data_IF_868546202472
#
_entry.id   IF_868546202472
#
_cell.length_a   1.000
_cell.length_b   1.000
_cell.length_c   1.000
_cell.angle_alpha   90.00
_cell.angle_beta   90.00
_cell.angle_gamma   90.00
#
_symmetry.space_group_name_H-M   'P 1'
#
loop_
_entity.id
_entity.type
_entity.pdbx_description
1 polymer ?
#
# COMPACT_ATOMS: atom_id res chain seq x y z
N UNK A 1 8.57 -14.51 -24.68
CA UNK A 1 8.48 -14.51 -23.49
C UNK A 1 7.04 -13.84 -22.83
N UNK A 2 6.33 -14.87 -22.42
CA UNK A 2 5.09 -14.24 -21.88
C UNK A 2 5.65 -13.86 -20.89
N UNK A 3 5.18 -12.96 -20.13
CA UNK A 3 5.98 -11.88 -18.69
C UNK A 3 5.16 -13.00 -17.70
N UNK A 4 6.16 -13.82 -16.28
CA UNK A 4 4.91 -14.33 -15.44
C UNK A 4 3.92 -13.14 -14.77
N UNK A 5 4.10 -11.87 -14.72
CA UNK A 5 2.49 -11.18 -14.40
C UNK A 5 1.30 -11.33 -15.42
N UNK A 6 1.41 -11.21 -16.95
CA UNK A 6 0.43 -11.20 -17.61
C UNK A 6 -0.39 -12.50 -17.32
N UNK A 7 0.52 -13.59 -17.11
CA UNK A 7 -0.28 -14.81 -16.73
C UNK A 7 -1.17 -14.78 -15.43
N UNK A 8 -0.35 -14.23 -14.08
CA UNK A 8 -1.35 -13.54 -13.07
C UNK A 8 -2.23 -12.59 -13.43
N UNK A 9 -1.50 -11.80 -13.95
CA UNK A 9 -3.54 -11.09 -14.75
C UNK A 9 -4.92 -12.06 -15.03
N UNK A 10 -4.43 -12.63 -16.03
CA UNK A 10 -5.51 -13.82 -16.38
C UNK A 10 -5.97 -14.41 -15.77
N UNK A 11 -4.86 -15.16 -14.19
CA UNK A 11 -5.57 -16.02 -13.46
C UNK A 11 -6.26 -14.83 -12.27
N UNK A 12 -5.92 -14.17 -12.53
CA UNK A 12 -6.38 -13.13 -10.88
C UNK A 12 -7.80 -13.19 -10.25
N UNK A 13 -8.67 -13.52 -11.13
CA UNK A 13 -10.04 -14.04 -10.68
C UNK A 13 -10.25 -15.46 -9.93
N UNK A 14 -9.54 -16.42 -10.69
CA UNK A 14 -8.91 -18.10 -9.98
C UNK A 14 -8.47 -17.60 -8.91
N UNK A 15 -7.37 -17.04 -8.37
CA UNK A 15 -6.51 -16.23 -7.33
C UNK A 15 -7.61 -15.75 -6.34
N UNK A 16 -8.25 -14.90 -6.57
CA UNK A 16 -9.11 -14.14 -5.64
C UNK A 16 -10.46 -15.29 -4.76
N UNK A 17 -11.10 -16.16 -6.02
CA UNK A 17 -12.10 -17.06 -5.68
C UNK A 17 -11.56 -17.95 -4.33
N UNK A 18 -9.66 -18.21 -4.80
CA UNK A 18 -9.32 -19.06 -3.48
C UNK A 18 -8.98 -18.64 -1.95
N UNK A 19 -8.57 -17.37 -2.34
CA UNK A 19 -7.95 -16.49 -1.32
C UNK A 19 -9.92 -16.37 -0.60
N UNK A 20 -10.69 -15.99 -1.26
CA UNK A 20 -12.09 -15.61 -0.43
C UNK A 20 -12.63 -17.01 -0.07
N UNK A 21 -12.59 -17.96 -1.01
CA UNK A 21 -12.66 -19.56 0.22
C UNK A 21 -11.82 -19.84 1.50
N UNK A 22 -10.89 -19.03 1.83
CA UNK A 22 -10.19 -18.80 3.20
C UNK A 22 -8.23 -19.93 2.40
N UNK A 23 -8.23 -19.97 1.50
CA UNK A 23 -7.25 -20.92 0.86
C UNK A 23 -6.21 -20.23 1.61
N UNK A 24 -4.94 -20.39 2.18
CA UNK A 24 -3.60 -19.75 2.47
C UNK A 24 -2.66 -19.25 1.11
N UNK A 25 -1.92 -18.09 1.16
CA UNK A 25 -1.15 -18.35 0.02
C UNK A 25 -0.39 -19.38 -0.45
N UNK A 26 0.05 -19.85 0.26
CA UNK A 26 0.81 -21.11 0.12
C UNK A 26 0.32 -22.22 -0.79
N UNK A 27 -0.64 -22.46 -0.38
CA UNK A 27 -1.72 -23.08 -1.15
C UNK A 27 -2.25 -22.64 -2.85
N UNK A 28 -2.90 -21.32 -2.72
CA UNK A 28 -3.11 -20.60 -3.99
C UNK A 28 -1.63 -20.88 -5.07
N UNK A 29 -0.19 -20.70 -4.61
CA UNK A 29 1.00 -20.79 -5.37
C UNK A 29 1.14 -21.65 -5.58
N UNK A 30 1.08 -22.97 -5.06
CA UNK A 30 1.02 -24.19 -5.08
C UNK A 30 -0.01 -24.94 -6.62
N UNK A 31 -1.17 -24.27 -6.45
CA UNK A 31 -1.99 -24.44 -7.61
C UNK A 31 -1.73 -23.98 -8.63
N UNK A 32 -1.42 -22.41 -8.23
CA UNK A 32 -0.75 -21.77 -9.62
C UNK A 32 0.09 -22.56 -10.21
N UNK A 33 1.14 -23.00 -9.66
CA UNK A 33 1.97 -23.86 -10.42
C UNK A 33 1.73 -24.86 -10.98
N UNK A 34 0.97 -26.24 -10.63
CA UNK A 34 0.63 -27.19 -10.72
C UNK A 34 -0.66 -26.95 -12.29
N UNK A 35 -1.55 -26.40 -11.76
CA UNK A 35 -2.92 -25.98 -12.73
C UNK A 35 -2.86 -25.08 -13.56
N UNK A 36 -1.65 -24.33 -13.59
CA UNK A 36 -1.70 -22.71 -14.64
C UNK A 36 -0.09 -22.44 -14.85
N UNK A 37 0.73 -23.52 -15.06
CA UNK A 37 2.32 -23.57 -15.26
C UNK A 37 2.71 -21.69 -14.95
N UNK A 38 2.56 -21.40 -13.24
CA UNK A 38 2.69 -20.34 -13.04
C UNK A 38 3.53 -20.38 -11.54
N UNK A 39 4.81 -20.61 -12.06
CA UNK A 39 5.90 -20.90 -10.23
C UNK A 39 5.97 -19.63 -10.06
N UNK A 40 5.81 -18.95 -9.20
CA UNK A 40 5.91 -17.97 -7.90
C UNK A 40 6.60 -18.15 -6.72
N UNK A 41 7.62 -17.24 -6.25
CA UNK A 41 7.99 -17.33 -5.02
C UNK A 41 7.06 -16.59 -4.13
N UNK A 42 6.79 -16.84 -2.85
CA UNK A 42 5.84 -15.97 -1.84
C UNK A 42 6.24 -14.71 -1.99
N UNK A 43 6.72 -13.89 -1.98
CA UNK A 43 7.58 -12.14 -1.84
C UNK A 43 6.66 -11.73 -3.36
N UNK A 44 7.11 -12.94 -5.29
CA UNK A 44 6.71 -12.80 -5.87
C UNK A 44 5.52 -12.59 -6.30
N UNK A 45 4.67 -13.50 -5.65
CA UNK A 45 2.84 -13.71 -5.50
C UNK A 45 2.55 -12.39 -4.84
N UNK A 46 3.11 -11.84 -3.68
CA UNK A 46 2.86 -10.63 -2.78
C UNK A 46 2.56 -9.48 -3.64
N UNK A 47 3.63 -9.21 -4.28
CA UNK A 47 4.67 -8.24 -5.20
C UNK A 47 3.18 -7.97 -6.21
N UNK A 48 2.72 -9.32 -6.85
CA UNK A 48 1.99 -8.76 -7.83
C UNK A 48 -0.04 -9.01 -7.57
N UNK A 49 0.12 -9.27 -6.06
CA UNK A 49 -1.14 -8.74 -5.65
C UNK A 49 -1.33 -7.63 -5.45
N UNK A 50 0.00 -6.99 -4.53
CA UNK A 50 -0.25 -5.38 -4.45
C UNK A 50 -0.37 -4.87 -5.94
N UNK A 51 0.56 -4.74 -6.41
CA UNK A 51 0.24 -3.87 -8.39
C UNK A 51 -0.53 -4.62 -8.71
N UNK A 52 -1.73 -5.27 -8.75
CA UNK A 52 -2.78 -5.62 -9.32
C UNK A 52 -4.10 -4.57 -8.97
N UNK A 53 -3.62 -4.95 -7.57
CA UNK A 53 -4.73 -3.99 -6.87
C UNK A 53 -4.61 -2.26 -7.00
N UNK A 54 -3.32 -2.02 -7.30
CA UNK A 54 -3.27 -0.69 -7.65
C UNK A 54 -3.35 -0.29 -9.35
N UNK A 55 -3.10 -1.34 -9.88
CA UNK A 55 -3.22 -1.01 -11.57
C UNK A 55 -5.03 -0.77 -11.50
N UNK A 56 -5.61 -1.88 -10.81
CA UNK A 56 -7.23 -1.48 -10.55
C UNK A 56 -7.76 -0.25 -10.37
N UNK A 57 -7.16 0.28 -9.22
CA UNK A 57 -7.40 1.79 -8.70
C UNK A 57 -7.26 3.03 -9.64
N UNK A 58 -5.96 2.76 -9.90
CA UNK A 58 -5.89 3.86 -10.98
C UNK A 58 -6.24 3.76 -12.15
N UNK A 59 -7.05 2.53 -12.58
CA UNK A 59 -7.83 2.15 -14.09
C UNK A 59 -8.79 3.28 -13.95
N UNK A 60 -9.66 3.16 -12.73
CA UNK A 60 -10.67 3.65 -12.30
C UNK A 60 -10.76 5.47 -12.39
N UNK A 61 -8.86 5.86 -11.81
CA UNK A 61 -8.89 7.06 -11.68
C UNK A 61 -9.22 8.01 -13.21
N UNK A 62 -8.50 7.19 -13.85
CA UNK A 62 -7.74 7.54 -15.54
C UNK A 62 -9.07 7.78 -16.18
N UNK A 63 -10.46 6.89 -15.94
CA UNK A 63 -11.39 6.90 -16.74
C UNK A 63 -12.00 8.54 -16.60
N UNK A 64 -11.40 9.14 -15.35
CA UNK A 64 -12.11 10.54 -15.06
C UNK A 64 -11.17 11.59 -15.80
N UNK A 65 -9.74 11.03 -16.17
CA UNK A 65 -8.48 11.95 -16.40
C UNK A 65 -8.24 12.19 -18.01
N UNK A 66 -9.37 12.35 -19.04
CA UNK A 66 -8.75 12.88 -19.90
C UNK A 66 -8.06 14.43 -19.64
N UNK A 67 -6.95 14.65 -20.70
CA UNK A 67 -6.55 16.22 -20.37
C UNK A 67 -5.57 16.24 -19.24
N UNK A 68 -4.01 15.95 -19.27
CA UNK A 68 -3.04 16.43 -19.63
C UNK A 68 -1.71 15.84 -19.87
N UNK A 69 -0.88 15.96 -20.22
CA UNK A 69 0.45 16.06 -20.73
C UNK A 69 1.15 16.64 -19.28
N UNK A 70 2.30 16.61 -19.21
CA UNK A 70 3.75 17.06 -19.20
C UNK A 70 4.57 16.08 -18.00
N UNK A 71 6.02 16.30 -18.26
CA UNK A 71 7.07 15.44 -17.91
C UNK A 71 7.48 16.31 -16.67
N UNK A 72 7.93 15.32 -15.95
CA UNK A 72 9.01 15.76 -14.60
C UNK A 72 8.99 15.17 -13.24
N UNK A 73 9.73 14.63 -12.43
CA UNK A 73 10.95 14.07 -11.78
C UNK A 73 10.21 15.29 -10.45
N UNK A 74 10.69 15.11 -9.55
CA UNK A 74 11.30 15.86 -8.07
C UNK A 74 10.63 16.95 -7.39
N UNK A 75 10.22 16.83 -6.34
CA UNK A 75 10.74 17.04 -4.92
C UNK A 75 10.33 18.22 -4.44
N UNK A 76 10.00 18.42 -3.44
CA UNK A 76 9.78 19.70 -2.29
C UNK A 76 8.56 20.25 -1.94
N UNK A 77 7.81 20.19 -0.86
CA UNK A 77 6.82 20.70 0.27
C UNK A 77 7.77 20.86 0.89
N UNK A 78 7.51 22.34 0.91
CA UNK A 78 7.57 22.90 2.21
C UNK A 78 6.38 24.42 2.47
N UNK A 79 5.59 24.55 3.55
CA UNK A 79 5.46 25.14 4.00
C UNK A 79 4.22 26.08 3.68
N UNK A 80 2.90 25.67 4.10
CA UNK A 80 2.56 26.46 5.34
C UNK A 80 1.75 27.83 4.95
N UNK A 81 0.53 28.46 5.18
CA UNK A 81 -0.88 27.82 6.03
C UNK A 81 -1.87 28.49 5.97
N UNK A 82 -2.42 28.74 6.71
CA UNK A 82 -4.27 28.32 7.03
C UNK A 82 -5.67 28.84 6.27
N UNK A 83 -6.94 27.69 6.45
CA UNK A 83 -8.25 29.04 7.36
C UNK A 83 -9.16 28.07 7.53
N UNK A 84 -9.60 28.23 8.62
CA UNK A 84 -10.59 26.93 9.31
C UNK A 84 -11.28 27.26 8.36
N UNK A 85 -12.79 26.91 8.77
CA UNK A 85 -13.28 25.78 9.83
C UNK A 85 -14.30 24.61 9.93
N UNK A 86 -14.31 24.08 11.20
CA UNK A 86 -16.29 23.53 11.33
C UNK A 86 -16.59 22.50 10.85
N UNK A 87 -16.65 21.51 11.67
CA UNK A 87 -17.63 21.06 12.77
C UNK A 87 -17.54 19.79 13.90
N UNK A 88 -18.49 19.62 15.03
CA UNK A 88 -18.11 19.26 16.11
C UNK A 88 -17.80 17.50 16.25
N UNK A 89 -17.05 17.07 17.16
CA UNK A 89 -16.72 16.26 17.94
C UNK A 89 -15.66 15.43 18.48
N UNK A 90 -16.20 15.35 19.69
CA UNK A 90 -14.87 14.78 20.98
C UNK A 90 -14.40 14.02 20.91
N UNK A 91 -12.96 13.67 20.39
CA UNK A 91 -12.14 12.95 20.93
C UNK A 91 -10.66 13.48 20.91
N UNK A 92 -10.25 13.61 22.15
CA UNK A 92 -8.57 14.76 22.48
C UNK A 92 -7.50 13.63 21.57
N UNK A 93 -7.18 13.62 20.32
CA UNK A 93 -6.53 13.24 19.58
C UNK A 93 -4.88 13.65 19.82
N UNK A 94 -4.35 13.00 21.05
CA UNK A 94 -2.94 13.73 21.23
C UNK A 94 -2.26 13.40 20.18
N UNK A 95 -1.76 14.20 19.64
CA UNK A 95 -0.78 14.65 18.21
C UNK A 95 0.68 13.36 18.41
N UNK A 96 0.73 12.41 17.36
CA UNK A 96 1.20 11.22 17.10
C UNK A 96 2.78 12.15 16.84
N UNK A 97 3.54 11.66 18.30
CA UNK A 97 4.98 12.82 18.59
C UNK A 97 5.95 11.13 17.32
N UNK A 98 5.91 11.79 16.72
CA UNK A 98 6.90 10.88 15.43
C UNK A 98 7.92 11.39 15.60
N UNK A 99 9.51 10.79 15.94
CA UNK A 99 10.88 11.19 16.58
C UNK A 99 11.67 10.25 15.17
N UNK A 100 12.22 11.76 14.66
CA UNK A 100 13.41 12.03 13.57
C UNK A 100 14.04 10.44 13.33
N UNK A 101 14.77 10.17 14.27
CA UNK A 101 15.73 9.26 15.15
C UNK A 101 15.22 8.50 16.19
N UNK A 102 16.39 7.03 16.64
CA UNK A 102 15.88 6.55 18.18
C UNK A 102 16.67 7.45 19.51
N UNK A 103 17.82 8.02 19.01
CA UNK A 103 18.18 8.80 20.14
C UNK A 103 17.04 9.57 20.98
N UNK A 104 16.75 10.64 19.81
CA UNK A 104 15.11 11.07 20.09
C UNK A 104 14.08 11.13 20.70
N UNK A 105 13.48 9.73 20.11
CA UNK A 105 12.86 9.07 21.17
C UNK A 105 12.99 8.69 22.44
N UNK A 106 14.24 7.92 22.61
CA UNK A 106 14.81 7.40 24.03
C UNK A 106 14.99 8.88 24.95
N UNK A 107 15.34 10.08 24.41
CA UNK A 107 15.61 11.18 25.05
C UNK A 107 14.06 12.19 25.71
N UNK A 108 13.19 11.54 24.75
CA UNK A 108 11.67 12.00 25.15
C UNK A 108 11.12 11.28 26.11
N UNK A 109 11.50 9.50 26.17
CA UNK A 109 10.60 8.59 27.45
C UNK A 109 11.66 9.09 28.33
N UNK A 110 12.89 9.39 28.32
CA UNK A 110 13.84 9.60 29.80
C UNK A 110 13.27 10.81 30.67
N UNK A 111 13.03 11.86 29.60
CA UNK A 111 12.13 13.06 30.06
C UNK A 111 11.39 13.13 30.79
N UNK A 112 9.96 12.15 29.82
CA UNK A 112 8.91 11.82 30.76
C UNK A 112 8.79 11.04 32.02
N UNK A 113 9.92 9.90 31.89
CA UNK A 113 9.98 9.58 33.46
C UNK A 113 10.58 10.22 34.49
N UNK A 114 11.47 11.46 34.64
CA UNK A 114 12.24 12.14 35.37
C UNK A 114 11.24 13.49 35.24
N UNK A 115 10.29 13.94 34.76
CA UNK A 115 9.98 15.40 34.84
C UNK A 115 8.52 14.96 36.17
N UNK A 116 8.19 15.08 37.21
CA UNK A 116 7.54 15.17 37.95
C UNK A 116 6.13 16.16 37.41
#
# INVERSE_FOLDING_TARGET
>A
MRKKFAIFKEKYSHIISMLDKGYPYTDVILDLKENHELDLSFNTFRSYLYRYRQELNQSIDKSKQSVSSDLGLKTHVESSDPSQSSDSSDELEQPKQIFKNRRSGEAFIHKLLNEP
#
